data_IF_791219505305
#
_entry.id   IF_791219505305
#
_cell.length_a   1.000
_cell.length_b   1.000
_cell.length_c   1.000
_cell.angle_alpha   90.00
_cell.angle_beta   90.00
_cell.angle_gamma   90.00
#
_symmetry.space_group_name_H-M   'P 1'
#
loop_
_entity.id
_entity.type
_entity.pdbx_description
1 polymer ?
#
# COMPACT_ATOMS: atom_id res chain seq x y z
N UNK A 1 -10.07 -10.30 10.12
CA UNK A 1 -9.51 -9.07 10.84
C UNK A 1 -9.38 -8.30 9.99
N UNK A 2 -9.92 -6.61 10.09
CA UNK A 2 -9.63 -5.97 9.01
C UNK A 2 -8.20 -5.54 9.01
N UNK A 3 -7.96 -5.22 7.52
CA UNK A 3 -6.73 -5.04 6.52
C UNK A 3 -6.96 -3.59 6.13
N UNK A 4 -5.95 -3.17 5.88
CA UNK A 4 -5.60 -2.41 5.19
C UNK A 4 -4.78 -1.64 3.93
N UNK A 5 -5.25 -1.32 3.04
CA UNK A 5 -3.73 -1.25 2.33
C UNK A 5 -3.49 0.56 2.12
N UNK A 6 -2.36 1.03 2.06
CA UNK A 6 -1.53 2.24 2.08
C UNK A 6 -1.45 2.73 0.63
N UNK A 7 -1.35 3.91 0.12
CA UNK A 7 -1.24 4.51 -0.74
C UNK A 7 -0.44 6.00 -0.16
N UNK A 8 0.70 5.59 -1.21
CA UNK A 8 1.60 6.99 -1.16
C UNK A 8 2.10 7.92 -1.90
N UNK A 9 2.02 9.44 -1.77
CA UNK A 9 2.70 10.10 -2.70
C UNK A 9 4.17 10.59 -2.03
N UNK A 10 5.00 10.48 -2.65
CA UNK A 10 6.31 10.49 -2.10
C UNK A 10 6.87 12.02 -3.03
N UNK A 11 7.27 13.19 -2.21
CA UNK A 11 7.31 13.99 -2.95
C UNK A 11 8.48 13.33 -3.91
N UNK A 12 8.49 14.50 -5.42
CA UNK A 12 9.74 14.07 -6.33
C UNK A 12 9.53 12.87 -6.88
N UNK A 13 9.46 11.34 -6.19
CA UNK A 13 8.93 10.21 -7.06
C UNK A 13 7.95 9.90 -7.46
N UNK A 14 6.88 10.41 -7.31
CA UNK A 14 5.51 10.25 -7.31
C UNK A 14 4.15 9.36 -6.65
N UNK A 15 3.64 8.30 -7.09
CA UNK A 15 3.02 7.65 -6.45
C UNK A 15 2.88 6.21 -6.33
N UNK A 16 2.97 5.60 -5.07
CA UNK A 16 2.92 4.39 -4.56
C UNK A 16 2.43 3.75 -4.10
N UNK A 17 1.83 2.35 -4.24
CA UNK A 17 1.04 1.19 -3.40
C UNK A 17 2.51 0.98 -2.60
N UNK A 18 1.88 0.60 -1.31
CA UNK A 18 2.56 0.00 -0.26
C UNK A 18 2.22 -1.33 0.13
N UNK A 19 3.15 -1.88 -0.10
CA UNK A 19 2.99 -3.37 0.47
C UNK A 19 3.86 -3.81 1.59
N UNK A 20 3.72 -4.89 2.40
CA UNK A 20 4.57 -5.40 3.92
C UNK A 20 4.75 -6.44 3.09
N UNK A 21 6.03 -7.00 3.11
CA UNK A 21 6.54 -8.42 2.24
C UNK A 21 6.40 -9.31 3.38
N UNK A 22 5.47 -10.38 2.59
CA UNK A 22 5.30 -11.58 3.09
C UNK A 22 6.33 -12.58 3.29
N UNK A 23 6.78 -13.25 4.99
CA UNK A 23 7.65 -14.08 4.55
C UNK A 23 6.78 -15.08 4.84
N UNK A 24 5.93 -15.82 4.74
CA UNK A 24 5.54 -17.13 4.55
C UNK A 24 4.53 -17.19 3.51
N UNK A 25 4.91 -17.04 2.20
CA UNK A 25 3.72 -17.16 0.88
C UNK A 25 3.14 -18.56 1.32
N UNK A 26 1.89 -18.64 1.23
CA UNK A 26 1.19 -19.95 0.82
C UNK A 26 1.26 -20.41 -0.80
N UNK A 27 1.34 -19.86 -1.71
CA UNK A 27 0.80 -19.91 -3.23
C UNK A 27 -0.33 -19.52 -3.41
N UNK A 28 -1.45 -19.05 -2.65
CA UNK A 28 -2.90 -18.55 -2.75
C UNK A 28 -2.58 -17.48 -3.01
N UNK A 29 -3.19 -17.04 -4.24
CA UNK A 29 -2.33 -15.00 -4.49
C UNK A 29 -3.96 -13.93 -3.49
N UNK A 30 -4.96 -14.59 -3.13
CA UNK A 30 -5.73 -14.17 -2.60
C UNK A 30 -5.36 -13.61 -1.14
N UNK A 31 -4.81 -15.51 -0.16
CA UNK A 31 -4.78 -15.41 0.69
C UNK A 31 -2.99 -14.41 1.29
N UNK A 32 -2.28 -14.68 0.40
CA UNK A 32 -1.05 -13.81 -0.04
C UNK A 32 -1.02 -12.55 0.37
N UNK A 33 -1.73 -12.32 -0.58
CA UNK A 33 -1.93 -9.87 -0.73
C UNK A 33 -2.87 -9.65 0.85
N UNK A 34 -3.20 -10.70 0.98
CA UNK A 34 -4.24 -10.44 2.30
C UNK A 34 -3.26 -10.17 3.89
N UNK A 35 -2.43 -11.08 3.79
CA UNK A 35 -1.10 -11.22 4.71
C UNK A 35 -0.23 -9.81 4.18
N UNK A 36 0.15 -9.49 2.83
CA UNK A 36 1.03 -8.48 2.56
C UNK A 36 0.45 -7.21 3.39
N UNK A 37 -1.10 -7.24 3.08
CA UNK A 37 -1.77 -5.87 3.90
C UNK A 37 -1.81 -5.94 5.05
N UNK A 38 -2.11 -4.31 5.94
CA UNK A 38 -1.48 -3.78 6.67
C UNK A 38 -2.64 -4.18 8.30
N UNK A 39 -1.92 -4.54 9.06
CA UNK A 39 -3.00 -4.48 10.30
C UNK A 39 -3.17 -2.63 11.17
N UNK A 40 -4.01 -2.79 11.72
CA UNK A 40 -3.85 -1.45 12.63
C UNK A 40 -2.79 -1.22 13.38
N UNK A 41 -1.89 -2.26 13.64
CA UNK A 41 -1.04 -2.25 14.91
C UNK A 41 0.41 -1.91 13.89
N UNK A 42 0.90 -2.26 12.63
CA UNK A 42 1.47 -1.97 11.46
C UNK A 42 1.02 -0.78 11.46
N UNK A 43 -0.12 -0.21 11.46
CA UNK A 43 -0.27 1.39 10.79
C UNK A 43 0.16 2.15 12.02
N UNK A 44 -0.03 2.16 13.29
CA UNK A 44 0.27 2.48 14.12
C UNK A 44 2.07 3.37 14.08
N UNK A 45 2.71 2.18 13.87
CA UNK A 45 4.26 1.65 13.73
C UNK A 45 4.78 2.51 12.66
N UNK A 46 4.33 2.25 10.77
CA UNK A 46 4.45 2.74 9.62
C UNK A 46 4.10 4.67 9.45
N UNK A 47 2.91 5.09 9.81
CA UNK A 47 2.30 6.44 9.14
C UNK A 47 3.17 7.32 9.76
N UNK A 48 3.41 7.29 11.19
CA UNK A 48 4.35 8.39 11.67
C UNK A 48 5.86 8.00 10.86
N UNK A 49 6.16 7.40 10.44
CA UNK A 49 7.46 6.97 10.31
C UNK A 49 7.45 7.95 8.74
N UNK A 50 6.39 7.42 7.61
CA UNK A 50 6.02 8.34 6.01
C UNK A 50 5.86 9.45 6.75
N UNK A 51 4.57 9.77 7.50
CA UNK A 51 4.74 11.18 7.68
C UNK A 51 5.71 12.00 8.11
N UNK A 52 6.94 11.87 8.95
CA UNK A 52 7.87 12.43 9.23
C UNK A 52 8.90 12.33 7.93
N UNK A 53 8.72 11.45 7.20
CA UNK A 53 9.64 11.65 5.42
C UNK A 53 8.94 12.67 4.39
N UNK A 54 7.33 13.35 4.92
CA UNK A 54 6.69 14.02 4.28
C UNK A 54 5.82 13.37 3.45
N UNK A 55 5.78 12.01 3.66
CA UNK A 55 5.03 11.24 2.59
C UNK A 55 3.50 12.10 2.55
N UNK A 56 2.42 12.06 1.45
CA UNK A 56 1.13 11.94 2.15
C UNK A 56 0.51 10.59 1.67
N UNK A 57 -0.40 10.07 2.44
CA UNK A 57 -0.81 8.76 2.84
C UNK A 57 -2.37 9.30 2.31
N UNK A 58 -2.68 8.07 2.29
CA UNK A 58 -4.10 7.37 1.46
C UNK A 58 -4.06 6.10 2.28
N UNK A 59 -5.39 5.66 3.27
CA UNK A 59 -5.50 4.44 3.69
C UNK A 59 -6.44 4.13 3.73
N UNK A 60 -7.04 2.83 3.09
CA UNK A 60 -8.41 2.47 2.40
C UNK A 60 -8.46 0.82 3.58
N UNK A 61 -9.76 0.64 3.62
CA UNK A 61 -9.57 -0.38 4.54
C UNK A 61 -9.79 -1.48 3.37
N UNK A 62 -9.63 -2.57 3.59
CA UNK A 62 -9.67 -4.00 3.12
C UNK A 62 -10.52 -5.07 3.65
N UNK A 63 -12.00 -5.93 2.83
CA UNK A 63 -12.19 -6.73 3.23
C UNK A 63 -11.63 -7.86 2.35
N UNK A 64 -11.78 -8.91 3.07
CA UNK A 64 -11.63 -10.40 2.24
C UNK A 64 -12.75 -10.57 1.14
N UNK A 65 -13.85 -10.12 1.08
CA UNK A 65 -14.40 -10.24 -0.25
C UNK A 65 -13.96 -9.17 -1.53
N UNK A 66 -13.10 -8.49 -0.81
CA UNK A 66 -12.64 -6.90 -1.85
C UNK A 66 -11.33 -7.17 -2.57
N UNK A 67 -10.65 -8.67 -1.89
CA UNK A 67 -9.70 -8.73 -2.73
C UNK A 67 -9.88 -9.21 -4.29
N UNK A 68 -11.10 -9.55 -4.68
CA UNK A 68 -10.67 -10.32 -6.17
C UNK A 68 -11.03 -8.98 -6.74
N UNK A 69 -9.90 -8.43 -7.78
CA UNK A 69 -9.81 -6.98 -8.84
C UNK A 69 -9.01 -5.85 -8.15
N UNK A 70 -8.73 -6.41 -6.84
CA UNK A 70 -8.33 -5.09 -6.06
C UNK A 70 -6.46 -5.51 -5.98
N UNK A 71 -6.39 -6.76 -6.49
CA UNK A 71 -4.95 -7.55 -6.85
C UNK A 71 -4.31 -6.59 -8.05
N UNK A 72 -3.87 -5.68 -7.32
CA UNK A 72 -3.26 -4.91 -8.45
C UNK A 72 -1.97 -4.64 -8.24
N UNK A 73 -1.39 -5.56 -8.22
CA UNK A 73 0.29 -5.50 -6.89
C UNK A 73 0.86 -6.69 -7.37
N UNK A 74 0.58 -7.45 -8.37
CA UNK A 74 1.42 -9.01 -8.80
C UNK A 74 2.21 -8.37 -10.16
N UNK A 75 3.25 -7.74 -10.58
CA UNK A 75 4.35 -7.72 -11.52
C UNK A 75 5.54 -8.56 -10.74
N UNK A 76 5.72 -8.88 -9.50
CA UNK A 76 6.39 -9.76 -9.41
C UNK A 76 6.72 -11.22 -9.71
N UNK A 77 5.48 -11.76 -10.10
CA UNK A 77 5.14 -13.01 -10.30
C UNK A 77 4.89 -13.16 -11.83
N UNK A 78 4.47 -11.59 -12.88
CA UNK A 78 3.96 -12.07 -13.80
C UNK A 78 5.24 -11.12 -15.55
N UNK A 79 6.13 -10.82 -14.86
CA UNK A 79 7.19 -10.13 -16.02
C UNK A 79 7.03 -8.94 -16.65
N UNK A 80 5.78 -7.86 -15.12
CA UNK A 80 5.65 -6.49 -16.07
C UNK A 80 6.70 -5.89 -15.11
N UNK A 81 7.24 -4.33 -16.09
CA UNK A 81 8.29 -3.54 -15.73
C UNK A 81 7.63 -2.65 -15.05
N UNK A 82 7.75 -3.03 -13.43
CA UNK A 82 7.10 -1.79 -12.76
C UNK A 82 8.36 -1.51 -11.72
N UNK A 83 8.47 0.00 -11.51
CA UNK A 83 9.20 0.47 -10.94
C UNK A 83 9.29 0.39 -9.34
N UNK A 84 9.87 -0.67 -8.87
CA UNK A 84 10.12 -1.17 -7.61
C UNK A 84 11.01 -0.55 -6.24
N UNK A 85 10.44 -0.34 -5.32
CA UNK A 85 11.26 0.54 -4.31
C UNK A 85 11.26 -0.55 -3.00
N UNK A 86 12.68 -0.79 -2.32
CA UNK A 86 12.07 -2.07 -1.29
C UNK A 86 12.74 -1.14 -0.18
N UNK A 87 11.95 -0.53 1.15
CA UNK A 87 12.28 0.15 1.93
C UNK A 87 12.11 -0.67 3.22
N UNK A 88 13.24 -0.29 4.25
CA UNK A 88 13.28 -0.65 5.90
C UNK A 88 12.73 0.11 6.29
N UNK A 89 11.45 0.07 7.05
CA UNK A 89 10.82 0.58 7.87
C UNK A 89 10.61 0.47 9.71
N UNK A 90 11.61 0.42 10.64
CA UNK A 90 11.55 -0.19 11.37
C UNK A 90 11.57 -1.43 11.54
N UNK A 91 11.20 -2.58 11.89
CA UNK A 91 11.27 -4.24 11.77
C UNK A 91 10.45 -4.54 10.62
N UNK A 92 9.58 -3.37 9.69
CA UNK A 92 8.65 -4.07 8.60
C UNK A 92 9.67 -3.93 7.52
N UNK A 93 9.55 -4.56 6.74
CA UNK A 93 10.07 -4.45 4.96
C UNK A 93 8.77 -3.98 3.98
N UNK A 94 8.99 -2.94 3.51
CA UNK A 94 8.03 -2.22 2.98
C UNK A 94 8.42 -2.46 1.23
N UNK A 95 7.53 -2.44 0.40
CA UNK A 95 8.01 -3.02 -0.69
C UNK A 95 6.80 -1.50 -1.46
N UNK A 96 7.63 -0.81 -1.78
CA UNK A 96 6.46 0.49 -2.97
C UNK A 96 6.58 0.12 -4.32
N UNK A 97 5.85 0.03 -5.11
CA UNK A 97 5.16 -0.20 -6.41
C UNK A 97 4.85 0.78 -7.07
N UNK A 98 5.41 1.35 -7.95
CA UNK A 98 4.87 3.09 -8.90
C UNK A 98 3.28 2.80 -9.25
N UNK A 99 2.79 3.18 -8.48
CA UNK A 99 1.23 3.38 -9.31
C UNK A 99 1.29 4.32 -10.64
N UNK A 100 0.97 3.22 -11.80
CA UNK A 100 1.37 4.37 -12.91
C UNK A 100 -0.04 4.59 -13.45
N UNK A 101 -1.05 4.05 -12.86
CA UNK A 101 -2.78 4.64 -13.40
C UNK A 101 -3.30 3.78 -14.22
N UNK A 102 -4.45 2.89 -13.66
CA UNK A 102 -5.96 2.83 -14.07
C UNK A 102 -6.96 3.11 -13.12
N UNK A 103 -6.90 3.36 -11.60
CA UNK A 103 -7.78 4.34 -11.05
C UNK A 103 -8.17 5.18 -10.36
N UNK A 104 -9.12 5.72 -11.41
CA UNK A 104 -9.96 7.35 -11.29
C UNK A 104 -10.43 7.28 -9.73
N UNK A 105 -8.95 8.31 -8.70
CA UNK A 105 -9.43 8.35 -7.28
C UNK A 105 -10.96 9.20 -7.75
N UNK A 106 -12.02 8.63 -6.96
CA UNK A 106 -13.18 9.63 -6.18
C UNK A 106 -12.14 10.89 -5.78
N UNK A 107 -12.70 11.98 -5.93
CA UNK A 107 -11.90 13.25 -5.44
C UNK A 107 -12.11 13.06 -3.94
N UNK A 108 -10.84 13.25 -3.50
CA UNK A 108 -10.82 13.32 -2.08
C UNK A 108 -11.89 14.89 -1.72
N UNK A 109 -12.83 14.62 -1.05
CA UNK A 109 -13.25 15.87 -0.05
C UNK A 109 -12.64 15.68 1.07
N UNK A 110 -11.60 16.13 1.59
CA UNK A 110 -10.81 16.44 2.70
C UNK A 110 -10.70 17.62 2.57
N UNK A 111 -11.54 18.75 2.93
CA UNK A 111 -11.33 19.91 3.15
C UNK A 111 -10.69 20.00 4.62
N UNK A 112 -9.38 20.25 5.20
CA UNK A 112 -8.89 20.07 6.43
C UNK A 112 -9.65 21.24 7.11
N UNK A 113 -9.67 22.21 6.11
CA UNK A 113 -9.85 23.84 6.96
C UNK A 113 -11.18 24.48 5.97
N UNK A 114 -12.01 24.36 6.44
CA UNK A 114 -13.39 25.47 6.09
C UNK A 114 -13.67 26.39 6.90
N UNK A 115 -13.44 28.14 6.41
CA UNK A 115 -13.99 29.08 7.32
C UNK A 115 -15.64 29.11 7.69
#
# INVERSE_FOLDING_TARGET
>A
MRRYNIQVIVPSLGRYEVIKENMSPTGVQEEDYFNECFTWDDLKTVVPHMRRQRWKLKISPIEEEDLPGKIHLFPFTYGVNHEVQMVRMSDLRLILTRDMGLLKFPRSSYRPFGY
#
